data_IF_028608443763
#
_entry.id   IF_028608443763
#
_cell.length_a   1.000
_cell.length_b   1.000
_cell.length_c   1.000
_cell.angle_alpha   90.00
_cell.angle_beta   90.00
_cell.angle_gamma   90.00
#
_symmetry.space_group_name_H-M   'P 1'
#
loop_
_entity.id
_entity.type
_entity.pdbx_description
1 polymer ?
#
# COMPACT_ATOMS: atom_id res chain seq x y z
N UNK A 1 8.96 37.87 69.24
CA UNK A 1 9.89 37.56 67.99
C UNK A 1 9.54 36.48 66.68
N UNK A 2 9.31 37.06 65.80
CA UNK A 2 8.65 36.28 64.61
C UNK A 2 9.75 35.03 64.79
N UNK A 3 9.39 33.95 64.28
CA UNK A 3 9.89 32.71 63.95
C UNK A 3 9.88 32.76 62.81
N UNK A 4 11.17 33.29 61.46
CA UNK A 4 11.20 32.96 60.42
C UNK A 4 10.81 31.25 59.76
N UNK A 5 10.01 31.21 59.28
CA UNK A 5 9.61 29.55 58.17
C UNK A 5 10.49 29.95 57.05
N UNK A 6 11.27 29.59 56.57
CA UNK A 6 11.94 29.79 55.45
C UNK A 6 11.54 28.44 54.59
N UNK A 7 10.31 28.55 53.53
CA UNK A 7 9.67 27.79 52.79
C UNK A 7 10.31 27.23 51.56
N UNK A 8 11.46 26.25 51.78
CA UNK A 8 12.26 25.71 50.21
C UNK A 8 11.32 25.35 49.65
N UNK A 9 10.79 25.99 48.81
CA UNK A 9 10.07 24.98 47.70
C UNK A 9 11.28 24.54 46.53
N UNK A 10 11.04 22.90 46.99
CA UNK A 10 11.29 22.11 46.15
C UNK A 10 10.85 22.06 44.92
N UNK A 11 11.50 22.92 43.95
CA UNK A 11 11.20 22.58 42.38
C UNK A 11 12.03 21.59 42.26
N UNK A 12 10.98 19.84 41.71
CA UNK A 12 11.52 18.72 41.23
C UNK A 12 11.67 19.75 39.50
N UNK A 13 12.32 19.38 39.08
CA UNK A 13 12.77 19.29 37.08
C UNK A 13 11.19 18.39 37.03
N UNK A 14 10.47 18.75 35.99
CA UNK A 14 9.66 17.59 35.57
C UNK A 14 10.50 17.23 34.55
N UNK A 15 11.29 16.11 34.60
CA UNK A 15 12.56 15.37 33.12
C UNK A 15 11.05 14.68 32.48
N UNK A 16 10.94 15.60 31.14
CA UNK A 16 9.91 15.33 30.17
C UNK A 16 10.74 14.04 29.74
N UNK A 17 10.77 12.95 29.89
CA UNK A 17 10.98 11.85 29.84
C UNK A 17 11.08 12.01 27.82
N UNK A 18 11.73 11.98 26.98
CA UNK A 18 11.81 11.69 25.69
C UNK A 18 11.69 10.26 25.42
N UNK A 19 10.23 9.60 25.07
CA UNK A 19 9.89 8.43 24.97
C UNK A 19 10.45 8.02 24.03
N UNK A 20 11.35 7.04 23.68
CA UNK A 20 12.29 6.54 22.83
C UNK A 20 11.80 5.82 21.22
N UNK A 21 11.25 7.08 20.38
CA UNK A 21 10.43 6.74 19.07
C UNK A 21 10.33 5.27 18.45
N UNK A 22 10.03 4.36 19.13
CA UNK A 22 10.16 2.78 18.63
C UNK A 22 9.59 2.35 17.19
N UNK A 23 8.88 3.62 16.52
CA UNK A 23 8.17 3.64 14.89
C UNK A 23 8.38 5.09 14.54
N UNK A 24 8.15 4.62 13.07
CA UNK A 24 8.57 5.73 11.81
C UNK A 24 7.23 6.60 12.59
N UNK A 25 8.33 8.26 12.47
CA UNK A 25 7.31 9.91 12.91
C UNK A 25 6.89 9.87 11.38
N UNK A 26 5.57 9.30 11.10
CA UNK A 26 5.10 10.38 9.77
C UNK A 26 5.31 11.74 10.33
N UNK A 27 5.21 12.35 9.07
CA UNK A 27 5.62 14.08 9.33
C UNK A 27 4.53 14.87 9.18
N UNK A 28 4.36 15.93 10.11
CA UNK A 28 3.34 16.37 10.77
C UNK A 28 2.52 17.53 9.85
N UNK A 29 2.62 17.34 8.66
CA UNK A 29 2.13 17.95 7.48
C UNK A 29 0.85 16.56 7.03
N UNK A 30 1.29 15.64 7.79
CA UNK A 30 -0.13 14.91 7.25
C UNK A 30 -1.19 14.92 8.47
N UNK A 31 -2.00 15.30 8.38
CA UNK A 31 -3.42 15.04 9.64
C UNK A 31 -3.58 14.16 9.87
N UNK A 32 -2.71 13.14 10.59
CA UNK A 32 -3.33 11.76 11.14
C UNK A 32 -4.28 11.87 11.97
N UNK A 33 -5.79 11.37 11.86
CA UNK A 33 -6.53 11.54 13.09
C UNK A 33 -6.46 10.02 14.02
N UNK A 34 -6.86 9.97 14.83
CA UNK A 34 -7.58 8.63 15.61
C UNK A 34 -8.12 7.91 14.74
N UNK A 35 -8.98 8.63 13.99
CA UNK A 35 -10.01 7.63 12.86
C UNK A 35 -8.95 7.21 11.95
N UNK A 36 -8.08 8.05 11.16
CA UNK A 36 -7.21 7.75 10.17
C UNK A 36 -6.40 6.43 10.04
N UNK A 37 -6.08 6.42 11.44
CA UNK A 37 -5.25 5.40 12.03
C UNK A 37 -5.62 4.35 12.02
N UNK A 38 -6.86 4.22 13.16
CA UNK A 38 -7.74 3.09 12.92
C UNK A 38 -8.24 2.28 11.39
N UNK A 39 -8.52 3.39 10.84
CA UNK A 39 -8.64 2.63 8.98
C UNK A 39 -7.79 2.19 8.80
N UNK A 40 -6.36 2.09 8.50
CA UNK A 40 -5.47 1.92 8.00
C UNK A 40 -5.05 0.63 8.89
N UNK A 41 -5.01 1.10 9.72
CA UNK A 41 -4.73 -0.49 11.14
C UNK A 41 -5.62 -2.08 10.49
N UNK A 42 -7.07 -1.43 10.47
CA UNK A 42 -7.82 -2.34 9.93
C UNK A 42 -7.84 -2.67 8.59
N UNK A 43 -7.58 -1.56 7.56
CA UNK A 43 -7.63 -2.07 5.95
C UNK A 43 -6.14 -3.06 6.16
N UNK A 44 -4.78 -3.04 7.13
CA UNK A 44 -3.97 -3.88 6.75
C UNK A 44 -4.29 -5.11 7.52
N UNK A 45 -4.66 -5.41 8.50
CA UNK A 45 -5.01 -6.41 9.01
C UNK A 45 -5.11 -7.91 8.06
N UNK A 46 -5.77 -7.53 6.96
CA UNK A 46 -5.63 -8.83 6.63
C UNK A 46 -4.57 -9.45 5.93
N UNK A 47 -3.47 -8.42 5.16
CA UNK A 47 -2.02 -8.89 4.77
C UNK A 47 -1.22 -8.95 6.03
N UNK A 48 -1.21 -8.45 7.41
CA UNK A 48 -0.65 -8.50 8.52
C UNK A 48 -0.44 -9.79 9.40
N UNK A 49 -2.12 -10.34 8.69
CA UNK A 49 -2.07 -12.19 9.19
C UNK A 49 -1.65 -13.06 8.86
N UNK A 50 -1.30 -12.59 7.23
CA UNK A 50 -0.84 -14.12 6.23
C UNK A 50 0.85 -14.35 6.76
N UNK A 51 1.30 -15.44 6.34
CA UNK A 51 2.56 -15.75 6.19
C UNK A 51 3.09 -15.35 5.32
N UNK A 52 5.01 -15.51 6.08
CA UNK A 52 5.94 -14.30 4.79
C UNK A 52 5.63 -15.12 3.57
N UNK A 53 5.27 -16.48 3.34
CA UNK A 53 5.35 -17.43 1.96
C UNK A 53 4.09 -17.46 1.17
N UNK A 54 2.56 -16.63 1.89
CA UNK A 54 1.64 -16.09 1.74
C UNK A 54 1.92 -14.88 0.97
N UNK A 55 2.26 -14.00 1.38
CA UNK A 55 2.72 -12.82 1.61
C UNK A 55 3.66 -12.55 -0.06
N UNK A 56 4.53 -13.69 -0.27
CA UNK A 56 5.72 -13.79 -1.35
C UNK A 56 4.82 -13.98 -2.35
N UNK A 57 4.00 -15.24 -2.48
CA UNK A 57 2.51 -15.56 -3.23
C UNK A 57 2.03 -15.01 -3.86
N UNK A 58 1.80 -13.23 -3.38
CA UNK A 58 0.91 -12.04 -4.15
C UNK A 58 1.65 -11.60 -5.10
N UNK A 59 3.19 -11.85 -4.96
CA UNK A 59 4.52 -11.25 -5.95
C UNK A 59 4.11 -12.03 -7.38
N UNK A 60 2.71 -11.77 -8.06
CA UNK A 60 2.99 -12.36 -9.57
C UNK A 60 3.53 -12.49 -10.59
N UNK A 61 4.13 -13.27 -11.42
CA UNK A 61 5.26 -13.87 -12.49
C UNK A 61 4.84 -12.64 -13.68
N UNK A 62 3.25 -11.24 -13.55
CA UNK A 62 3.05 -10.72 -14.48
C UNK A 62 3.71 -9.06 -14.14
N UNK A 63 3.91 -8.50 -15.56
CA UNK A 63 4.30 -7.11 -15.29
C UNK A 63 2.92 -6.81 -14.56
N UNK A 64 3.39 -5.31 -13.64
CA UNK A 64 2.66 -4.41 -12.24
C UNK A 64 1.96 -3.40 -13.37
N UNK A 65 0.50 -3.07 -13.29
CA UNK A 65 -0.54 -2.63 -14.07
C UNK A 65 -0.66 -1.37 -13.65
N UNK A 66 -0.01 -0.66 -12.99
CA UNK A 66 0.02 1.02 -12.83
C UNK A 66 -0.44 1.96 -14.12
N UNK A 67 -1.81 2.69 -13.96
CA UNK A 67 -2.07 3.67 -14.79
C UNK A 67 -2.47 2.85 -16.08
N UNK A 68 -3.08 2.07 -16.25
CA UNK A 68 -3.50 0.98 -16.97
C UNK A 68 -5.26 1.19 -17.17
N UNK A 69 -5.90 1.69 -18.32
CA UNK A 69 -7.27 1.52 -18.30
C UNK A 69 -8.37 0.02 -19.02
N UNK A 70 -9.01 0.04 -18.70
CA UNK A 70 -10.10 -1.02 -19.00
C UNK A 70 -9.98 -1.18 -20.43
N UNK A 71 -9.97 -2.31 -21.60
CA UNK A 71 -9.74 -2.49 -22.87
C UNK A 71 -11.45 -2.50 -23.05
N UNK A 72 -12.09 -2.46 -22.21
CA UNK A 72 -13.55 -3.36 -22.47
C UNK A 72 -14.66 -2.23 -22.19
N UNK A 73 -14.21 -1.04 -21.52
CA UNK A 73 -14.82 0.64 -21.43
C UNK A 73 -14.20 1.52 -21.10
N UNK A 74 -14.99 3.25 -21.74
CA UNK A 74 -13.53 4.13 -21.10
C UNK A 74 -14.56 4.90 -20.28
N UNK A 75 -15.40 4.23 -19.15
CA UNK A 75 -16.01 4.44 -18.00
C UNK A 75 -14.79 5.32 -16.71
N UNK A 76 -13.95 4.80 -16.76
CA UNK A 76 -12.87 5.15 -15.83
C UNK A 76 -11.63 6.38 -16.19
N UNK A 77 -10.47 6.22 -15.01
CA UNK A 77 -9.47 7.10 -15.88
C UNK A 77 -8.38 5.98 -15.55
N UNK A 78 -7.13 6.19 -16.32
CA UNK A 78 -6.03 5.77 -15.96
C UNK A 78 -5.83 5.16 -14.40
N UNK A 79 -5.40 4.32 -13.57
CA UNK A 79 -4.78 4.51 -12.51
C UNK A 79 -5.94 4.39 -11.47
N UNK A 80 -7.37 4.26 -11.21
CA UNK A 80 -8.12 4.19 -10.48
C UNK A 80 -9.21 2.96 -11.04
N UNK A 81 -9.08 2.46 -12.51
CA UNK A 81 -10.33 1.85 -12.87
C UNK A 81 -10.31 0.61 -13.11
N UNK A 82 -9.38 -0.35 -12.92
CA UNK A 82 -8.87 -1.75 -12.55
C UNK A 82 -8.62 -2.07 -11.00
N UNK A 83 -9.19 -2.48 -10.11
CA UNK A 83 -9.33 -3.00 -9.29
C UNK A 83 -8.41 -4.41 -9.00
N UNK A 84 -7.03 -4.36 -7.76
CA UNK A 84 -7.15 -5.90 -7.20
C UNK A 84 -7.19 -5.93 -5.69
N UNK A 85 -7.07 -7.44 -5.16
CA UNK A 85 -7.63 -7.45 -4.08
C UNK A 85 -6.58 -8.95 -3.93
N UNK A 86 -6.12 -9.07 -2.56
CA UNK A 86 -5.67 -10.08 -1.98
C UNK A 86 -6.35 -11.21 -2.01
N UNK A 87 -7.49 -11.42 -2.45
CA UNK A 87 -8.33 -12.99 -2.08
C UNK A 87 -8.28 -13.38 -3.83
N UNK A 88 -8.09 -12.65 -4.88
CA UNK A 88 -7.53 -13.28 -6.04
C UNK A 88 -6.34 -12.71 -6.62
N UNK A 89 -4.90 -13.02 -6.66
CA UNK A 89 -3.80 -11.67 -6.87
C UNK A 89 -3.49 -12.13 -8.13
N UNK A 90 -4.37 -12.54 -8.93
CA UNK A 90 -3.92 -13.30 -10.63
C UNK A 90 -4.60 -12.66 -11.42
N UNK A 91 -6.07 -11.61 -11.15
CA UNK A 91 -6.76 -10.74 -11.54
C UNK A 91 -6.91 -9.25 -11.27
N UNK A 92 -7.36 -8.76 -12.07
CA UNK A 92 -7.84 -7.21 -11.57
C UNK A 92 -9.20 -6.79 -12.20
N UNK A 93 -10.27 -6.69 -11.75
CA UNK A 93 -11.59 -6.19 -11.78
C UNK A 93 -12.29 -5.08 -12.38
N UNK A 94 -12.50 -4.66 -13.28
CA UNK A 94 -12.74 -3.39 -13.68
C UNK A 94 -13.80 -2.79 -12.86
N UNK A 95 -13.77 -1.13 -11.93
CA UNK A 95 -14.86 -1.30 -10.75
C UNK A 95 -16.32 -0.44 -11.54
N UNK A 96 -16.42 -0.36 -12.88
CA UNK A 96 -17.33 0.60 -13.73
C UNK A 96 -18.08 -0.95 -14.36
N UNK A 97 -17.41 -1.54 -15.54
CA UNK A 97 -18.25 -2.19 -16.18
C UNK A 97 -17.92 -4.04 -16.06
N UNK A 98 -17.34 -4.25 -14.41
CA UNK A 98 -17.34 -5.19 -14.02
C UNK A 98 -16.49 -6.60 -14.37
N UNK A 99 -15.99 -6.08 -15.68
CA UNK A 99 -15.00 -7.06 -15.95
C UNK A 99 -14.02 -7.63 -15.99
N UNK A 100 -13.89 -8.91 -15.87
CA UNK A 100 -12.00 -9.39 -14.75
C UNK A 100 -11.45 -9.54 -15.78
N UNK A 101 -9.92 -9.49 -16.03
CA UNK A 101 -8.84 -9.43 -16.58
C UNK A 101 -7.87 -10.78 -15.78
N UNK A 102 -7.20 -11.59 -16.55
CA UNK A 102 -7.25 -12.10 -17.79
C UNK A 102 -8.49 -12.45 -18.21
N UNK A 103 -9.54 -12.88 -19.69
CA UNK A 103 -10.31 -13.40 -19.54
C UNK A 103 -10.75 -13.89 -20.72
N UNK A 104 -11.17 -14.85 -21.69
CA UNK A 104 -11.33 -15.13 -23.02
C UNK A 104 -11.10 -14.18 -24.10
N UNK A 105 -11.83 -12.98 -24.04
CA UNK A 105 -12.01 -11.64 -24.51
C UNK A 105 -10.63 -11.16 -24.54
N UNK A 106 -9.90 -11.53 -23.70
CA UNK A 106 -8.77 -10.13 -23.21
C UNK A 106 -7.34 -11.36 -22.93
N UNK A 107 -7.22 -12.38 -23.68
CA UNK A 107 -6.49 -13.64 -23.39
C UNK A 107 -5.19 -13.08 -23.12
N UNK A 108 -4.46 -13.19 -22.27
CA UNK A 108 -2.69 -12.96 -21.99
C UNK A 108 -1.86 -13.80 -22.81
N UNK A 109 -2.39 -14.22 -24.19
CA UNK A 109 -1.41 -15.23 -25.00
C UNK A 109 -0.55 -15.15 -25.89
N UNK A 110 -0.06 -13.69 -25.66
CA UNK A 110 0.79 -12.77 -26.75
C UNK A 110 2.28 -13.20 -25.20
N UNK A 111 3.44 -12.58 -25.70
CA UNK A 111 4.28 -12.35 -25.10
C UNK A 111 5.24 -10.74 -25.72
N UNK A 112 5.11 -9.95 -25.21
CA UNK A 112 6.04 -8.65 -25.40
C UNK A 112 7.43 -9.06 -24.35
N UNK A 113 8.15 -8.62 -25.91
CA UNK A 113 10.05 -8.75 -25.13
C UNK A 113 10.56 -7.42 -25.25
N UNK A 114 11.42 -7.30 -24.16
CA UNK A 114 11.79 -6.09 -23.87
C UNK A 114 13.72 -6.52 -24.05
N UNK A 115 14.79 -6.46 -24.65
CA UNK A 115 15.88 -6.24 -24.51
C UNK A 115 16.49 -4.68 -23.34
N UNK A 116 16.65 -5.35 -22.16
CA UNK A 116 17.05 -4.35 -21.30
C UNK A 116 18.85 -3.74 -21.61
N UNK A 117 18.96 -2.68 -21.28
CA UNK A 117 20.31 -2.17 -21.06
C UNK A 117 21.17 -2.77 -20.92
N UNK A 118 21.04 -3.85 -20.08
CA UNK A 118 21.95 -5.12 -19.10
C UNK A 118 22.26 -6.25 -20.72
N UNK A 119 21.91 -6.11 -21.47
CA UNK A 119 21.60 -7.45 -22.59
C UNK A 119 20.42 -8.36 -21.84
N UNK A 120 20.07 -8.40 -21.03
CA UNK A 120 18.98 -9.62 -20.52
C UNK A 120 17.75 -8.95 -21.17
N UNK A 121 16.60 -10.59 -21.13
CA UNK A 121 15.76 -10.20 -22.37
C UNK A 121 15.13 -10.25 -20.84
N UNK A 122 13.61 -9.54 -20.93
CA UNK A 122 12.17 -9.73 -20.24
C UNK A 122 11.47 -9.70 -21.37
N UNK A 123 10.77 -11.04 -20.51
CA UNK A 123 9.49 -11.12 -21.50
C UNK A 123 7.78 -11.01 -20.54
N UNK A 124 7.15 -10.29 -21.13
CA UNK A 124 5.59 -9.96 -20.72
C UNK A 124 4.07 -10.49 -21.26
N UNK A 125 3.94 -11.42 -20.48
CA UNK A 125 2.65 -12.01 -20.97
C UNK A 125 1.67 -10.62 -21.25
N UNK A 126 0.85 -11.02 -22.51
CA UNK A 126 0.26 -9.49 -22.78
C UNK A 126 -1.23 -9.74 -23.87
N UNK A 127 -1.92 -9.09 -23.90
CA UNK A 127 -3.01 -9.25 -24.68
C UNK A 127 -2.39 -7.83 -25.82
N UNK A 128 -2.14 -8.08 -26.90
CA UNK A 128 -2.31 -7.28 -28.21
C UNK A 128 -3.73 -6.74 -28.81
N UNK A 129 -3.76 -5.81 -28.82
CA UNK A 129 -5.22 -5.01 -29.02
C UNK A 129 -5.22 -3.82 -29.89
#
# INVERSE_FOLDING_TARGET
MPAFIAIIALLAPAVAATAEVVHPVYAAEFEFTAERLKGAVDASAPIMAMSDEAVHALITDKAGFNEIQCPNCTSGKQGDQLTWTIDAPNQVTCRYCGHVYPSEQYPMDRVYEHVAPTGETQQYPCYEG
#
